data_IF_041651808333
#
_entry.id   IF_041651808333
#
_cell.length_a   1.000
_cell.length_b   1.000
_cell.length_c   1.000
_cell.angle_alpha   90.00
_cell.angle_beta   90.00
_cell.angle_gamma   90.00
#
_symmetry.space_group_name_H-M   'P 1'
#
loop_
_entity.id
_entity.type
_entity.pdbx_description
1 polymer ?
#
# COMPACT_ATOMS: atom_id res chain seq x y z
N UNK A 1 -21.21 -32.40 -13.11
CA UNK A 1 -19.89 -32.62 -12.49
C UNK A 1 -18.76 -32.38 -13.78
N UNK A 2 -18.00 -31.27 -13.13
CA UNK A 2 -16.52 -31.05 -14.45
C UNK A 2 -15.27 -32.41 -14.22
N UNK A 3 -15.39 -32.79 -14.85
CA UNK A 3 -14.24 -34.60 -15.10
C UNK A 3 -12.87 -33.75 -14.83
N UNK A 4 -12.40 -34.34 -14.10
CA UNK A 4 -10.97 -33.67 -13.61
C UNK A 4 -9.61 -35.29 -13.83
N UNK A 5 -8.50 -35.04 -13.76
CA UNK A 5 -7.63 -35.84 -13.90
C UNK A 5 -6.25 -35.43 -13.52
N UNK A 6 -5.58 -36.34 -12.83
CA UNK A 6 -4.15 -36.11 -11.86
C UNK A 6 -3.02 -36.14 -12.76
N UNK A 7 -2.09 -34.78 -13.09
CA UNK A 7 -1.16 -34.56 -13.89
C UNK A 7 -0.18 -34.78 -12.71
N UNK A 8 0.84 -35.93 -12.67
CA UNK A 8 1.98 -35.45 -11.84
C UNK A 8 3.23 -34.97 -12.55
N UNK A 9 3.31 -35.49 -13.89
CA UNK A 9 4.72 -34.88 -14.47
C UNK A 9 4.57 -33.02 -14.67
N UNK A 10 3.86 -32.81 -14.68
CA UNK A 10 3.59 -31.37 -14.90
C UNK A 10 2.69 -30.48 -13.68
N UNK A 11 3.08 -30.16 -12.36
CA UNK A 11 2.90 -29.36 -11.58
C UNK A 11 1.74 -27.89 -12.14
N UNK A 12 1.05 -27.70 -11.56
CA UNK A 12 0.80 -25.94 -11.95
C UNK A 12 1.83 -25.01 -10.85
N UNK A 13 2.50 -24.16 -12.31
CA UNK A 13 3.17 -23.25 -11.89
C UNK A 13 2.59 -22.50 -10.87
N UNK A 14 1.05 -22.02 -10.85
CA UNK A 14 1.10 -21.28 -9.34
C UNK A 14 0.77 -21.56 -8.47
N UNK A 15 0.29 -22.70 -8.23
CA UNK A 15 -0.15 -23.35 -7.13
C UNK A 15 0.13 -24.87 -6.83
N UNK A 16 1.34 -25.30 -7.42
CA UNK A 16 1.32 -26.65 -7.00
C UNK A 16 0.47 -27.54 -7.33
N UNK A 17 -0.89 -27.45 -7.45
CA UNK A 17 -1.71 -28.57 -7.37
C UNK A 17 -1.98 -29.80 -9.53
N UNK A 18 -1.85 -30.34 -8.85
CA UNK A 18 -1.87 -31.85 -10.10
C UNK A 18 -3.14 -31.89 -10.55
N UNK A 19 -4.36 -31.84 -9.83
CA UNK A 19 -5.54 -31.50 -10.59
C UNK A 19 -5.84 -30.69 -11.39
N UNK A 20 -5.95 -31.05 -12.86
CA UNK A 20 -6.34 -30.49 -14.15
C UNK A 20 -8.25 -31.20 -14.38
N UNK A 21 -8.91 -30.03 -15.09
CA UNK A 21 -9.59 -30.22 -15.72
C UNK A 21 -9.64 -30.92 -16.95
N UNK A 22 -10.22 -31.94 -17.37
CA UNK A 22 -10.53 -32.42 -18.92
C UNK A 22 -10.35 -31.87 -20.07
N UNK A 23 -11.48 -31.12 -19.69
CA UNK A 23 -11.87 -29.83 -20.78
C UNK A 23 -10.92 -28.96 -21.54
N UNK A 24 -10.36 -28.85 -20.66
CA UNK A 24 -8.79 -27.28 -20.34
C UNK A 24 -7.97 -27.68 -20.07
N UNK A 25 -7.30 -28.64 -19.72
CA UNK A 25 -5.73 -28.91 -19.02
C UNK A 25 -5.66 -28.07 -18.11
N UNK A 26 -6.53 -26.87 -17.62
CA UNK A 26 -6.69 -25.60 -16.73
C UNK A 26 -6.41 -26.46 -15.15
N UNK A 27 -5.44 -25.87 -14.41
CA UNK A 27 -5.47 -26.34 -12.88
C UNK A 27 -6.69 -26.12 -12.33
N UNK A 28 -7.48 -26.94 -11.67
CA UNK A 28 -8.92 -26.57 -10.90
C UNK A 28 -8.55 -25.53 -9.81
N UNK A 29 -7.79 -25.44 -8.84
CA UNK A 29 -7.71 -24.59 -7.87
C UNK A 29 -7.74 -23.03 -8.31
N UNK A 30 -6.72 -22.92 -9.45
CA UNK A 30 -6.45 -21.35 -9.90
C UNK A 30 -7.57 -21.10 -10.67
N UNK A 31 -8.44 -22.23 -11.47
CA UNK A 31 -9.50 -21.67 -12.18
C UNK A 31 -10.81 -21.16 -10.95
N UNK A 32 -11.29 -22.23 -9.98
CA UNK A 32 -11.63 -21.82 -8.77
C UNK A 32 -11.40 -20.26 -8.52
N UNK A 33 -10.22 -20.25 -7.96
CA UNK A 33 -9.69 -18.97 -7.73
C UNK A 33 -10.15 -17.71 -8.41
N UNK A 34 -9.58 -18.34 -9.59
CA UNK A 34 -10.27 -17.20 -10.54
C UNK A 34 -12.14 -16.67 -10.70
N UNK A 35 -12.78 -17.67 -10.20
CA UNK A 35 -14.15 -17.19 -10.31
C UNK A 35 -14.66 -16.66 -9.17
N UNK A 36 -13.94 -16.55 -8.31
CA UNK A 36 -14.03 -15.64 -7.16
C UNK A 36 -14.43 -14.09 -7.32
N UNK A 37 -15.95 -13.83 -7.00
CA UNK A 37 -16.27 -12.46 -7.17
C UNK A 37 -14.72 -11.40 -6.46
N UNK A 38 -14.59 -10.28 -7.33
CA UNK A 38 -13.75 -9.67 -6.73
C UNK A 38 -14.01 -8.97 -5.19
N UNK A 39 -13.24 -9.15 -4.40
CA UNK A 39 -13.39 -8.65 -2.88
C UNK A 39 -14.03 -7.38 -2.91
N UNK A 40 -15.27 -7.19 -2.08
CA UNK A 40 -15.67 -5.70 -2.11
C UNK A 40 -14.94 -4.94 -1.34
N UNK A 41 -14.44 -3.64 -2.33
CA UNK A 41 -13.99 -2.20 -2.59
C UNK A 41 -14.16 -1.83 -0.96
N UNK A 42 -13.41 -1.90 -0.16
CA UNK A 42 -13.62 -1.09 1.47
C UNK A 42 -14.80 -0.01 1.23
N UNK A 43 -15.51 -0.01 1.38
CA UNK A 43 -16.25 1.19 1.93
C UNK A 43 -15.81 2.37 2.57
N UNK A 44 -15.25 3.54 1.48
CA UNK A 44 -14.29 4.71 2.27
C UNK A 44 -15.09 5.52 2.78
N UNK A 45 -15.40 5.57 3.93
CA UNK A 45 -16.45 6.95 4.50
C UNK A 45 -15.36 7.95 4.57
N UNK A 46 -16.08 8.55 4.24
CA UNK A 46 -15.32 10.17 4.65
C UNK A 46 -15.76 10.43 5.90
N UNK A 47 -14.84 10.56 7.01
CA UNK A 47 -14.62 11.17 8.06
C UNK A 47 -14.56 12.39 8.26
N UNK A 48 -15.54 12.93 9.56
CA UNK A 48 -14.49 14.14 9.56
C UNK A 48 -13.30 14.04 10.24
N UNK A 49 -12.44 15.31 10.21
CA UNK A 49 -10.96 15.09 11.27
C UNK A 49 -10.62 13.65 12.71
N UNK A 50 -11.98 14.31 13.37
CA UNK A 50 -12.37 14.13 14.73
C UNK A 50 -12.70 12.59 14.57
N UNK A 51 -12.91 11.53 14.02
CA UNK A 51 -13.42 9.98 13.50
C UNK A 51 -12.83 9.48 12.83
N UNK A 52 -12.07 9.99 12.29
CA UNK A 52 -10.80 9.55 10.93
C UNK A 52 -9.82 8.08 11.91
N UNK A 53 -10.35 7.26 11.91
CA UNK A 53 -9.86 5.85 12.40
C UNK A 53 -9.38 5.89 11.08
N UNK A 54 -7.78 4.77 11.36
CA UNK A 54 -6.84 4.60 10.07
C UNK A 54 -7.55 3.43 9.32
N UNK A 55 -7.47 2.90 7.98
CA UNK A 55 -6.31 2.97 7.49
C UNK A 55 -6.02 3.71 6.57
N UNK A 56 -5.07 4.78 6.68
CA UNK A 56 -4.39 5.29 5.27
C UNK A 56 -3.18 4.57 5.39
N UNK A 57 -3.36 3.61 3.65
CA UNK A 57 -2.43 2.92 3.34
C UNK A 57 -0.72 3.56 2.87
N UNK A 58 -0.28 3.81 4.02
CA UNK A 58 0.74 4.19 3.49
C UNK A 58 1.99 3.13 3.75
N UNK A 59 2.85 2.76 3.08
CA UNK A 59 3.33 1.88 3.03
C UNK A 59 4.40 0.94 4.69
N UNK A 60 3.71 -0.36 4.75
CA UNK A 60 4.84 -1.34 5.86
C UNK A 60 5.05 -0.66 6.87
N UNK A 61 4.81 0.43 7.21
CA UNK A 61 5.67 0.65 8.86
C UNK A 61 4.54 0.68 9.93
N UNK A 62 5.30 0.22 10.74
CA UNK A 62 4.66 0.15 12.70
C UNK A 62 4.11 1.28 12.55
N UNK A 63 2.42 1.53 12.43
CA UNK A 63 1.38 2.63 13.06
C UNK A 63 1.47 3.60 14.08
N UNK A 64 2.18 2.35 15.28
CA UNK A 64 2.35 3.13 16.67
C UNK A 64 2.89 4.26 17.06
N UNK A 65 3.35 5.31 16.24
CA UNK A 65 4.18 6.40 16.05
C UNK A 65 3.74 7.34 15.25
N UNK A 66 2.49 7.32 14.35
CA UNK A 66 2.00 8.26 14.15
C UNK A 66 1.51 9.79 14.46
N UNK A 67 2.14 10.47 14.54
CA UNK A 67 1.75 11.52 15.36
C UNK A 67 1.15 12.47 14.22
N UNK A 68 -0.30 12.91 14.70
CA UNK A 68 -0.71 13.86 13.58
C UNK A 68 -0.90 15.21 14.12
N UNK A 69 -0.85 16.37 13.78
CA UNK A 69 0.32 17.74 13.86
C UNK A 69 -0.82 18.76 13.07
N UNK A 70 -1.56 19.26 13.82
CA UNK A 70 -2.33 20.54 13.39
C UNK A 70 -1.41 21.70 13.02
N UNK A 71 -1.16 22.76 12.29
CA UNK A 71 -0.06 23.76 12.44
C UNK A 71 -0.92 24.76 11.45
N UNK A 72 -0.14 26.19 12.04
CA UNK A 72 -0.45 27.16 10.86
C UNK A 72 -0.62 26.77 9.57
N UNK A 73 -1.11 28.17 9.21
CA UNK A 73 -0.66 27.91 7.54
C UNK A 73 0.97 28.70 7.62
N UNK A 74 1.27 29.43 8.07
CA UNK A 74 2.55 30.06 8.18
C UNK A 74 3.95 28.74 8.66
N UNK A 75 3.54 27.83 10.02
CA UNK A 75 4.48 27.17 10.35
C UNK A 75 4.37 25.57 9.00
N UNK A 76 3.38 25.63 8.31
CA UNK A 76 3.36 24.95 7.04
C UNK A 76 4.32 25.39 5.86
N UNK A 77 4.42 26.78 5.63
CA UNK A 77 5.14 27.21 4.72
C UNK A 77 6.36 27.22 4.88
N UNK A 78 6.82 27.39 5.83
CA UNK A 78 8.22 27.20 6.17
C UNK A 78 8.61 25.99 6.75
N UNK A 79 8.01 24.78 7.29
CA UNK A 79 8.00 23.57 6.86
C UNK A 79 8.08 23.02 5.29
N UNK A 80 7.13 23.60 4.25
CA UNK A 80 7.61 23.33 2.88
C UNK A 80 8.56 23.77 2.07
N UNK A 81 9.42 25.39 2.93
CA UNK A 81 10.47 25.81 2.42
C UNK A 81 11.77 25.45 2.77
N UNK A 82 11.93 24.59 4.42
CA UNK A 82 13.20 24.27 4.66
C UNK A 82 12.90 22.84 3.79
N UNK A 83 11.72 22.22 3.96
CA UNK A 83 11.41 20.78 2.93
C UNK A 83 12.38 20.45 1.80
N UNK A 84 11.94 21.94 0.79
CA UNK A 84 12.37 22.14 -0.32
C UNK A 84 13.93 22.25 -0.39
N UNK A 85 14.16 23.18 0.56
CA UNK A 85 15.89 23.44 0.45
C UNK A 85 16.99 22.25 0.79
N UNK A 86 16.56 21.66 1.97
CA UNK A 86 16.75 19.83 1.69
C UNK A 86 16.63 19.12 1.21
N UNK A 87 15.76 18.96 0.31
CA UNK A 87 15.81 18.03 -0.40
C UNK A 87 16.53 18.55 -1.98
N UNK A 88 16.79 19.78 -2.44
CA UNK A 88 17.61 20.18 -3.10
C UNK A 88 19.32 20.35 -3.02
N UNK A 89 19.51 20.22 -1.29
CA UNK A 89 20.62 20.51 -0.94
C UNK A 89 21.13 18.92 -1.25
N UNK A 90 20.55 17.50 -0.84
CA UNK A 90 20.57 16.68 -0.99
C UNK A 90 20.34 15.78 -1.88
N UNK A 91 19.73 16.05 -3.15
CA UNK A 91 19.59 15.98 -4.47
C UNK A 91 18.78 14.86 -4.73
N UNK A 92 17.48 14.80 -4.15
CA UNK A 92 16.61 13.88 -3.87
C UNK A 92 15.30 14.48 -4.37
N UNK A 93 15.02 13.52 -5.15
CA UNK A 93 13.93 13.88 -6.44
C UNK A 93 12.53 12.54 -6.19
N UNK A 94 11.71 13.09 -6.82
CA UNK A 94 10.63 12.16 -6.72
C UNK A 94 9.42 12.30 -5.68
N UNK A 95 9.69 13.15 -4.51
CA UNK A 95 9.19 12.59 -3.30
C UNK A 95 7.82 13.39 -3.49
N UNK A 96 6.56 13.11 -2.36
CA UNK A 96 5.41 13.67 -2.40
C UNK A 96 6.06 14.72 -1.62
N UNK A 97 4.64 16.20 -1.15
CA UNK A 97 5.16 16.97 -0.42
C UNK A 97 4.67 16.65 0.90
N UNK A 98 4.08 15.30 1.19
CA UNK A 98 4.05 15.03 2.64
C UNK A 98 5.37 14.31 2.79
N UNK A 99 6.06 13.98 2.16
CA UNK A 99 7.62 13.16 2.44
C UNK A 99 8.36 14.29 2.68
N UNK A 100 8.32 15.71 1.69
CA UNK A 100 9.23 16.81 1.91
C UNK A 100 8.68 17.38 3.49
N UNK A 101 7.46 17.30 3.69
CA UNK A 101 7.17 17.89 4.88
C UNK A 101 8.09 16.80 6.09
N UNK A 102 7.74 15.80 6.00
CA UNK A 102 8.67 14.75 6.97
C UNK A 102 10.05 15.15 7.42
N UNK A 103 10.46 15.17 5.67
CA UNK A 103 12.32 15.61 5.95
C UNK A 103 12.48 16.55 6.56
N UNK A 104 11.87 17.55 6.72
CA UNK A 104 12.00 19.13 6.96
C UNK A 104 11.12 18.92 8.56
N UNK A 105 10.63 18.04 9.19
CA UNK A 105 10.02 18.14 10.42
C UNK A 105 11.23 17.21 11.31
N UNK A 106 12.08 15.70 10.28
CA UNK A 106 12.88 15.11 11.35
C UNK A 106 14.11 16.40 11.57
N UNK A 107 15.00 16.98 10.34
CA UNK A 107 15.92 17.58 10.95
C UNK A 107 15.60 18.61 11.72
N UNK A 108 14.26 19.47 12.00
CA UNK A 108 14.27 20.50 13.24
C UNK A 108 13.98 19.51 14.09
N UNK A 109 13.59 18.20 14.44
CA UNK A 109 13.10 17.92 15.80
C UNK A 109 14.92 17.56 16.01
N UNK A 110 15.80 16.91 15.01
CA UNK A 110 17.07 16.56 15.34
C UNK A 110 17.77 17.32 15.59
N UNK A 111 17.43 19.10 15.18
CA UNK A 111 18.53 19.91 15.29
C UNK A 111 18.22 21.09 16.88
N UNK A 112 16.96 20.27 17.27
CA UNK A 112 16.11 20.99 18.75
C UNK A 112 17.05 20.54 20.13
#
# INVERSE_FOLDING_TARGET
MANTFTNSDKPCIHCGSLIRYVSSGSCVDCSKSRRQPPKPKPQIARVTASAARAPFHCEGGDNRNNIIVKLSEAALDNLDRVGYELVKKYRLAGYTQERIRMIALSHLLEAA
#
